data_IF_221992356858
#
_entry.id   IF_221992356858
#
_cell.length_a   1.000
_cell.length_b   1.000
_cell.length_c   1.000
_cell.angle_alpha   90.00
_cell.angle_beta   90.00
_cell.angle_gamma   90.00
#
_symmetry.space_group_name_H-M   'P 1'
#
loop_
_entity.id
_entity.type
_entity.pdbx_description
1 polymer ?
#
# COMPACT_ATOMS: atom_id res chain seq x y z
N UNK A 1 -18.06 -29.69 -2.43
CA UNK A 1 -18.02 -28.14 -1.38
C UNK A 1 -16.70 -27.69 -1.78
N UNK A 2 -16.34 -27.31 -2.97
CA UNK A 2 -15.51 -26.68 -3.69
C UNK A 2 -15.39 -25.15 -2.23
N UNK A 3 -13.95 -25.34 -1.40
CA UNK A 3 -13.74 -24.46 -0.54
C UNK A 3 -12.71 -23.60 -1.32
N UNK A 4 -12.96 -22.41 -1.64
CA UNK A 4 -12.15 -21.72 -2.56
C UNK A 4 -11.35 -21.51 -1.49
N UNK A 5 -9.89 -21.33 -0.67
CA UNK A 5 -8.77 -21.25 -0.35
C UNK A 5 -8.28 -19.69 -0.87
N UNK A 6 -8.99 -19.02 -0.25
CA UNK A 6 -8.03 -17.64 -0.83
C UNK A 6 -6.64 -17.14 0.06
N UNK A 7 -5.48 -17.44 -1.16
CA UNK A 7 -4.32 -16.70 -0.25
C UNK A 7 -4.55 -15.77 -0.96
N UNK A 8 -3.61 -14.65 0.11
CA UNK A 8 -3.75 -13.13 -0.03
C UNK A 8 -3.27 -12.88 -1.03
N UNK A 9 -4.30 -12.96 -2.32
CA UNK A 9 -4.30 -12.09 -3.56
C UNK A 9 -4.16 -10.85 -2.89
N UNK A 10 -2.99 -10.16 -2.57
CA UNK A 10 -2.47 -8.49 -2.65
C UNK A 10 -2.92 -7.61 -3.62
N UNK A 11 -3.78 -6.84 -3.62
CA UNK A 11 -4.63 -6.03 -4.47
C UNK A 11 -3.43 -4.83 -5.17
N UNK A 12 -2.54 -5.02 -5.07
CA UNK A 12 -1.13 -4.32 -5.46
C UNK A 12 0.23 -3.93 -4.65
N UNK A 13 1.23 -3.33 -4.85
CA UNK A 13 2.53 -3.67 -4.41
C UNK A 13 2.70 -2.87 -3.12
N UNK A 14 1.58 -1.81 -2.91
CA UNK A 14 1.38 -0.84 -1.80
C UNK A 14 0.76 -1.48 -0.51
N UNK A 15 -0.08 -2.40 -1.34
CA UNK A 15 -0.84 -3.50 -0.17
C UNK A 15 0.43 -4.32 0.41
N UNK A 16 1.26 -4.74 -0.37
CA UNK A 16 2.18 -6.36 0.02
C UNK A 16 2.98 -5.14 1.07
N UNK A 17 3.11 -3.69 0.77
CA UNK A 17 4.41 -3.32 1.58
C UNK A 17 3.54 -2.81 2.95
N UNK A 18 2.27 -2.38 2.59
CA UNK A 18 1.37 -2.03 4.46
C UNK A 18 1.58 -3.58 5.19
N UNK A 19 0.94 -4.83 4.35
CA UNK A 19 1.46 -5.78 5.11
C UNK A 19 2.13 -6.04 5.64
N UNK A 20 3.52 -5.94 4.88
CA UNK A 20 4.56 -6.37 5.45
C UNK A 20 5.41 -5.32 6.85
N UNK A 21 5.10 -3.74 6.61
CA UNK A 21 4.91 -3.31 7.92
C UNK A 21 4.71 -3.30 9.22
N UNK A 22 3.08 -3.80 8.91
CA UNK A 22 1.98 -4.41 10.17
C UNK A 22 2.49 -5.52 10.55
N UNK A 23 2.87 -6.63 9.96
CA UNK A 23 3.00 -7.67 10.42
C UNK A 23 4.55 -7.88 11.19
N UNK A 24 5.83 -6.59 11.06
CA UNK A 24 7.09 -6.75 11.46
C UNK A 24 6.28 -5.97 13.28
N UNK A 25 5.18 -5.46 13.80
CA UNK A 25 4.74 -4.88 15.27
C UNK A 25 5.56 -4.35 15.84
N UNK A 26 6.62 -3.88 15.25
CA UNK A 26 6.89 -2.59 15.07
C UNK A 26 6.43 -1.34 14.97
N UNK A 27 6.64 -0.18 15.59
CA UNK A 27 6.27 1.28 14.99
C UNK A 27 6.40 1.75 13.81
N UNK A 28 6.11 2.37 12.67
CA UNK A 28 6.15 2.61 11.65
C UNK A 28 7.64 3.58 11.56
N UNK A 29 7.98 4.22 12.50
CA UNK A 29 9.00 4.76 12.46
C UNK A 29 9.99 4.29 12.91
N UNK A 30 9.68 2.94 13.58
CA UNK A 30 11.44 2.40 14.40
C UNK A 30 11.86 1.04 13.22
N UNK A 31 11.06 0.96 11.97
CA UNK A 31 11.77 -0.29 10.64
C UNK A 31 12.74 0.25 9.87
N UNK A 32 13.73 -0.57 9.98
CA UNK A 32 14.73 -0.48 9.28
C UNK A 32 14.09 -0.77 7.20
N UNK A 33 13.77 0.68 6.43
CA UNK A 33 14.04 0.54 5.33
C UNK A 33 14.94 -0.95 4.67
N UNK A 34 15.84 -0.89 5.33
CA UNK A 34 16.41 -2.27 4.21
C UNK A 34 15.62 -3.84 4.55
N UNK A 35 15.44 -3.66 5.70
CA UNK A 35 14.32 -4.77 6.43
C UNK A 35 13.19 -5.23 5.30
N UNK A 36 12.57 -3.72 5.34
CA UNK A 36 11.16 -3.70 4.57
C UNK A 36 11.14 -4.27 2.97
N UNK A 37 12.61 -3.91 2.13
CA UNK A 37 12.85 -4.00 0.74
C UNK A 37 13.48 -5.57 1.01
N UNK A 38 14.14 -5.84 1.54
CA UNK A 38 14.10 -7.24 1.67
C UNK A 38 13.11 -8.69 1.42
N UNK A 39 11.97 -8.15 3.16
CA UNK A 39 10.97 -8.86 2.91
C UNK A 39 9.87 -8.93 1.63
N UNK A 40 10.18 -7.20 1.17
CA UNK A 40 9.03 -6.92 0.12
C UNK A 40 10.04 -7.88 -1.21
N UNK A 41 10.95 -8.27 -1.71
CA UNK A 41 11.67 -8.56 -3.01
C UNK A 41 12.00 -10.48 -2.38
N UNK A 42 11.77 -10.75 -0.96
CA UNK A 42 11.67 -12.25 -0.76
C UNK A 42 10.27 -12.68 -1.08
N UNK A 43 8.94 -12.04 -0.73
CA UNK A 43 7.72 -12.23 -1.23
C UNK A 43 7.22 -12.68 -2.55
N UNK A 44 8.23 -11.11 -3.31
CA UNK A 44 8.32 -11.10 -4.80
C UNK A 44 8.40 -12.42 -5.47
N UNK A 45 9.44 -12.91 -4.87
CA UNK A 45 10.22 -14.03 -5.61
C UNK A 45 9.42 -15.62 -4.97
N UNK A 46 8.66 -15.67 -4.03
CA UNK A 46 7.66 -16.50 -3.91
C UNK A 46 6.40 -16.39 -5.09
N UNK A 47 6.06 -15.44 -5.26
CA UNK A 47 4.95 -14.85 -6.62
C UNK A 47 5.29 -15.37 -7.69
N UNK A 48 6.12 -16.70 -8.21
CA UNK A 48 6.78 -17.37 -9.19
C UNK A 48 6.07 -17.51 -10.38
N UNK A 49 4.31 -16.97 -10.20
CA UNK A 49 3.11 -17.33 -11.51
C UNK A 49 2.58 -15.77 -11.24
N UNK A 50 3.27 -15.04 -11.23
CA UNK A 50 2.57 -13.87 -11.37
C UNK A 50 2.24 -13.42 -12.61
N UNK A 51 1.08 -13.27 -12.79
CA UNK A 51 -0.01 -12.38 -14.19
C UNK A 51 1.23 -11.10 -14.77
N UNK A 52 1.71 -11.17 -15.81
CA UNK A 52 2.25 -10.38 -16.75
C UNK A 52 2.07 -8.88 -16.41
N UNK A 53 0.93 -8.57 -16.42
CA UNK A 53 0.24 -7.27 -16.00
C UNK A 53 0.44 -7.19 -14.85
N UNK A 54 0.16 -8.13 -14.02
CA UNK A 54 0.55 -7.01 -12.05
C UNK A 54 1.58 -7.36 -12.30
N UNK A 55 2.83 -7.74 -12.35
CA UNK A 55 4.55 -7.73 -12.32
C UNK A 55 5.15 -6.73 -12.42
N UNK A 56 4.39 -5.46 -13.47
CA UNK A 56 4.98 -4.57 -13.78
C UNK A 56 5.05 -3.24 -12.73
N UNK A 57 3.81 -3.24 -11.96
CA UNK A 57 3.88 -2.70 -10.90
C UNK A 57 4.96 -2.73 -9.58
N UNK A 58 4.92 -4.09 -9.55
CA UNK A 58 5.63 -4.78 -8.17
C UNK A 58 7.64 -4.77 -9.06
N UNK A 59 7.48 -4.47 -10.11
CA UNK A 59 9.13 -4.48 -10.50
C UNK A 59 9.42 -2.99 -10.67
N UNK A 60 8.93 -2.44 -10.94
CA UNK A 60 8.95 -0.50 -10.66
C UNK A 60 8.72 -0.33 -9.02
N UNK A 61 8.05 -0.62 -7.82
CA UNK A 61 8.47 -0.82 -6.73
C UNK A 61 9.52 -1.26 -6.16
N UNK A 62 10.10 -2.47 -6.84
CA UNK A 62 11.14 -3.39 -6.65
C UNK A 62 12.46 -2.33 -6.87
N UNK A 63 12.53 -1.73 -8.11
CA UNK A 63 13.41 -0.73 -8.44
C UNK A 63 13.57 0.21 -7.57
N UNK A 64 12.27 0.58 -7.23
CA UNK A 64 12.92 2.53 -6.72
C UNK A 64 12.94 1.90 -4.95
N UNK A 65 12.75 0.45 -4.56
CA UNK A 65 13.05 0.35 -3.24
C UNK A 65 14.64 -0.49 -2.97
N UNK A 66 15.37 -0.97 -4.05
CA UNK A 66 16.61 -1.12 -4.38
C UNK A 66 17.42 -0.18 -4.58
N UNK A 67 16.87 0.96 -5.46
CA UNK A 67 17.85 2.44 -5.52
C UNK A 67 17.78 2.97 -4.15
N UNK A 68 17.04 2.87 -3.45
CA UNK A 68 16.87 3.81 -2.09
C UNK A 68 17.99 2.79 -0.95
N UNK A 69 18.05 1.43 -1.16
CA UNK A 69 18.55 0.57 -0.55
C UNK A 69 19.93 0.96 -0.66
N UNK A 70 20.26 1.27 -2.34
CA UNK A 70 21.61 1.20 -2.74
C UNK A 70 22.31 2.39 -2.31
N UNK A 71 21.47 3.69 -2.25
CA UNK A 71 22.22 4.68 -1.91
C UNK A 71 21.96 5.05 -0.36
N UNK A 72 21.01 4.45 0.43
CA UNK A 72 21.87 4.33 1.84
C UNK A 72 23.16 3.56 1.99
N UNK A 73 23.28 2.35 1.34
CA UNK A 73 24.48 1.77 1.97
C UNK A 73 25.72 1.70 1.00
N UNK A 74 25.77 3.20 0.01
CA UNK A 74 26.72 3.21 -0.27
C UNK A 74 27.21 4.27 0.20
N UNK A 75 28.61 3.58 0.95
CA UNK A 75 29.95 5.02 0.98
C UNK A 75 29.79 5.91 0.92
N UNK A 76 29.12 7.13 1.28
CA UNK A 76 30.01 8.72 0.91
C UNK A 76 31.19 8.78 0.99
N UNK A 77 31.94 9.77 -0.03
CA UNK A 77 33.12 9.60 -0.13
C UNK A 77 33.70 10.56 1.14
N UNK A 78 34.23 9.54 1.95
CA UNK A 78 34.97 9.88 3.51
C UNK A 78 34.43 11.40 4.05
N UNK A 79 33.45 11.97 3.77
CA UNK A 79 33.17 12.89 4.34
C UNK A 79 31.85 12.99 4.12
N UNK A 80 30.84 12.49 5.53
CA UNK A 80 29.61 12.50 5.73
C UNK A 80 28.94 13.63 5.44
N UNK A 81 28.48 13.69 4.14
CA UNK A 81 27.51 15.46 3.89
C UNK A 81 26.44 15.13 5.21
N UNK A 82 26.31 16.07 5.93
CA UNK A 82 25.22 15.89 6.98
C UNK A 82 23.56 16.24 5.80
N UNK A 83 23.90 17.05 4.95
CA UNK A 83 22.95 17.39 3.82
C UNK A 83 22.40 16.30 3.35
N UNK A 84 23.35 15.19 2.65
CA UNK A 84 22.88 14.19 2.38
C UNK A 84 22.63 13.22 2.92
N UNK A 85 22.97 12.69 4.20
CA UNK A 85 22.47 12.07 5.15
C UNK A 85 20.89 12.75 5.22
N UNK A 86 20.59 13.84 5.72
CA UNK A 86 19.20 14.51 5.77
C UNK A 86 18.55 14.05 4.59
N UNK A 87 18.80 14.23 3.27
CA UNK A 87 17.79 14.09 2.65
C UNK A 87 17.77 12.56 1.88
N UNK A 88 18.72 11.29 2.74
CA UNK A 88 18.45 9.91 2.76
C UNK A 88 16.96 10.07 3.34
N UNK A 89 17.33 10.70 4.70
CA UNK A 89 16.17 10.28 5.99
C UNK A 89 14.58 11.46 5.41
N UNK A 90 14.51 12.36 4.87
CA UNK A 90 13.79 12.49 4.33
C UNK A 90 12.68 11.77 3.03
N UNK A 91 13.69 11.11 2.04
CA UNK A 91 13.09 10.08 1.19
C UNK A 91 12.24 9.04 1.46
N UNK A 92 13.06 8.74 2.76
CA UNK A 92 12.14 7.16 3.43
C UNK A 92 10.47 8.31 4.25
N UNK A 93 11.16 8.91 4.71
CA UNK A 93 10.13 9.67 5.39
C UNK A 93 8.54 10.06 4.17
N UNK A 94 9.15 10.52 3.32
CA UNK A 94 8.16 10.72 2.64
C UNK A 94 7.43 9.31 2.00
N UNK A 95 8.12 8.44 1.70
CA UNK A 95 7.87 6.93 0.98
C UNK A 95 6.56 6.29 2.10
N UNK A 96 7.38 6.78 3.63
CA UNK A 96 6.17 6.04 4.83
C UNK A 96 4.86 7.14 4.68
N UNK A 97 5.03 8.28 4.43
CA UNK A 97 3.91 9.10 4.41
C UNK A 97 2.81 9.13 3.34
N UNK A 98 3.41 8.21 2.02
CA UNK A 98 2.75 7.94 1.17
C UNK A 98 1.84 6.46 1.20
N UNK A 99 2.82 5.87 1.69
CA UNK A 99 2.30 4.28 2.21
C UNK A 99 0.94 4.60 3.02
N UNK A 100 0.92 5.80 4.35
CA UNK A 100 0.19 6.36 5.45
C UNK A 100 -0.93 6.39 4.47
N UNK A 101 -0.94 7.60 3.90
CA UNK A 101 -1.82 7.77 2.53
C UNK A 101 -2.95 7.35 1.73
N UNK A 102 -2.18 6.51 1.21
CA UNK A 102 -2.47 5.92 0.17
C UNK A 102 -3.70 4.10 1.48
N UNK A 103 -2.98 4.18 2.69
CA UNK A 103 -3.85 3.47 3.84
C UNK A 103 -5.08 4.17 3.95
N UNK A 104 -5.24 5.21 4.64
CA UNK A 104 -6.33 5.84 4.96
C UNK A 104 -7.24 6.14 4.01
N UNK A 105 -6.83 6.42 2.28
CA UNK A 105 -7.65 6.33 1.53
C UNK A 105 -8.35 4.83 1.08
N UNK A 106 -7.70 4.16 1.37
CA UNK A 106 -8.03 2.24 1.31
C UNK A 106 -9.05 2.01 2.23
N UNK A 107 -8.71 2.74 3.48
CA UNK A 107 -10.08 2.25 4.70
C UNK A 107 -11.01 3.52 4.46
N UNK A 108 -10.61 4.44 3.68
CA UNK A 108 -11.91 4.90 3.58
C UNK A 108 -13.00 4.78 2.69
N UNK A 109 -12.61 3.95 1.83
CA UNK A 109 -13.07 3.35 0.67
C UNK A 109 -13.95 2.47 1.00
N UNK A 110 -13.27 1.59 1.84
CA UNK A 110 -14.01 0.42 3.06
C UNK A 110 -15.37 0.99 3.17
N UNK A 111 -15.39 2.17 4.35
CA UNK A 111 -16.41 3.04 5.07
C UNK A 111 -17.45 3.13 3.63
N UNK A 112 -17.16 3.73 2.90
CA UNK A 112 -17.82 4.40 1.44
C UNK A 112 -18.38 2.71 0.80
N UNK A 113 -18.23 2.13 0.62
CA UNK A 113 -18.49 0.81 0.14
C UNK A 113 -19.88 0.54 1.82
N UNK A 114 -19.78 0.42 2.59
CA UNK A 114 -20.55 0.39 3.08
C UNK A 114 -21.58 1.45 2.88
N UNK A 115 -21.55 2.19 3.03
CA UNK A 115 -22.54 3.49 2.41
C UNK A 115 -23.58 3.30 1.39
N UNK A 116 -22.58 2.75 0.46
CA UNK A 116 -23.77 2.38 -0.81
C UNK A 116 -23.87 0.71 -0.87
N UNK A 117 -23.59 0.33 0.24
CA UNK A 117 -24.83 -0.90 0.36
C UNK A 117 -25.78 -0.65 0.86
N UNK A 118 -25.85 0.32 1.86
CA UNK A 118 -27.06 0.66 2.56
C UNK A 118 -28.04 1.28 1.85
N UNK A 119 -27.31 2.51 0.80
CA UNK A 119 -28.40 3.16 0.06
C UNK A 119 -29.01 2.51 -1.14
N UNK A 120 -28.21 1.24 -1.36
CA UNK A 120 -28.84 0.34 -2.39
C UNK A 120 -30.02 -0.49 -1.63
N UNK A 121 -30.24 0.00 -0.43
CA UNK A 121 -31.44 -0.79 0.20
C UNK A 121 -32.71 0.23 0.32
N UNK A 122 -32.05 1.62 -0.41
CA UNK A 122 -33.12 2.43 -0.19
C UNK A 122 -33.68 3.08 -1.58
N UNK A 123 -35.03 3.13 -1.76
CA UNK A 123 -35.42 3.39 -3.37
C UNK A 123 -36.41 4.86 -3.26
N UNK A 124 -35.56 6.07 -3.70
CA UNK A 124 -36.28 7.21 -3.41
C UNK A 124 -37.81 7.08 -3.89
N UNK A 125 -38.69 7.68 -3.30
CA UNK A 125 -40.04 8.04 -4.02
C UNK A 125 -40.25 8.94 -5.30
N UNK A 126 -40.33 8.83 -6.80
CA UNK A 126 -40.33 9.09 -7.46
C UNK A 126 -41.56 10.21 -7.98
N UNK A 127 -42.80 9.97 -7.31
CA UNK A 127 -43.89 10.39 -7.85
C UNK A 127 -44.38 11.14 -6.24
N UNK A 128 -44.93 12.11 -6.61
CA UNK A 128 -45.70 13.48 -5.24
C UNK A 128 -46.71 13.03 -4.70
N UNK A 129 -47.22 13.41 -3.97
CA UNK A 129 -48.90 12.94 -3.05
C UNK A 129 -50.17 12.95 -4.27
N UNK A 130 -50.84 12.24 -4.42
CA UNK A 130 -51.68 11.68 -5.26
C UNK A 130 -52.67 13.08 -5.33
N UNK A 131 -53.28 13.09 -6.47
CA UNK A 131 -54.05 14.22 -6.39
C UNK A 131 -55.72 14.65 -5.71
N UNK A 132 -55.81 12.88 -5.11
CA UNK A 132 -57.24 12.73 -3.90
C UNK A 132 -56.71 13.13 -3.29
N UNK A 133 -54.91 12.96 -2.51
CA UNK A 133 -54.73 13.39 -0.94
C UNK A 133 -53.83 15.30 -1.35
N UNK A 134 -53.65 15.71 -2.34
CA UNK A 134 -53.64 17.10 -2.42
C UNK A 134 -54.44 18.46 -2.09
#
# INVERSE_FOLDING_TARGET
>A
MAIEVATPVYEGPFDLLLHLIMREEVDIHEISLSTIVDAYLAELVKMTELDLEIATEFLLIAATLIELKTRRLLPGKETVDLDEELALWEERDLLLARLLEAKTFKDVAKVLAVFVDDADRVYARVVGVDERFS
#
